data_IF_216968470293
#
_entry.id   IF_216968470293
#
_cell.length_a   1.000
_cell.length_b   1.000
_cell.length_c   1.000
_cell.angle_alpha   90.00
_cell.angle_beta   90.00
_cell.angle_gamma   90.00
#
_symmetry.space_group_name_H-M   'P 1'
#
loop_
_entity.id
_entity.type
_entity.pdbx_description
1 polymer ?
#
# COMPACT_ATOMS: atom_id res chain seq x y z
N UNK A 1 -25.16 0.16 -22.63
CA UNK A 1 -26.10 0.96 -22.23
C UNK A 1 -25.64 1.88 -21.53
N UNK A 2 -26.76 2.80 -20.39
CA UNK A 2 -26.26 3.78 -19.65
C UNK A 2 -25.39 3.26 -18.50
N UNK A 3 -25.43 1.92 -18.03
CA UNK A 3 -24.61 1.32 -17.11
C UNK A 3 -22.83 1.61 -17.27
N UNK A 4 -22.65 1.42 -19.02
CA UNK A 4 -21.09 0.97 -19.09
C UNK A 4 -20.59 2.66 -19.16
N UNK A 5 -21.08 3.67 -19.32
CA UNK A 5 -20.73 5.39 -19.18
C UNK A 5 -20.86 5.91 -17.62
N UNK A 6 -21.02 4.90 -16.50
CA UNK A 6 -20.88 5.75 -15.07
C UNK A 6 -19.21 5.95 -15.05
N UNK A 7 -18.99 6.31 -14.50
CA UNK A 7 -17.66 7.08 -14.14
C UNK A 7 -17.04 6.09 -12.81
N UNK A 8 -16.02 5.22 -12.98
CA UNK A 8 -15.67 4.37 -11.91
C UNK A 8 -14.68 4.89 -10.77
N UNK A 9 -13.88 5.60 -11.62
CA UNK A 9 -12.92 6.00 -10.70
C UNK A 9 -12.51 7.24 -10.84
N UNK A 10 -12.19 8.61 -9.79
CA UNK A 10 -12.01 9.36 -9.67
C UNK A 10 -10.54 9.80 -8.93
N UNK A 11 -10.10 10.83 -8.58
CA UNK A 11 -8.75 10.98 -7.59
C UNK A 11 -9.16 10.93 -6.91
N UNK A 12 -10.67 10.95 -5.73
CA UNK A 12 -10.80 10.50 -4.60
C UNK A 12 -10.61 9.11 -4.47
N UNK A 13 -10.86 8.16 -5.17
CA UNK A 13 -10.69 7.07 -5.01
C UNK A 13 -9.20 6.21 -5.18
N UNK A 14 -8.42 6.99 -6.57
CA UNK A 14 -6.93 6.96 -6.15
C UNK A 14 -6.15 7.41 -4.67
N UNK A 15 -7.10 7.89 -4.13
CA UNK A 15 -6.14 8.69 -2.85
C UNK A 15 -6.70 8.02 -2.00
N UNK A 16 -7.76 7.29 -1.63
CA UNK A 16 -7.88 6.47 -0.76
C UNK A 16 -7.62 5.08 -0.85
N UNK A 17 -7.28 4.72 -2.27
CA UNK A 17 -6.78 3.08 -2.63
C UNK A 17 -5.21 3.76 -2.05
N UNK A 18 -4.58 4.49 -2.21
CA UNK A 18 -2.95 5.20 -2.13
C UNK A 18 -2.64 5.12 -0.78
N UNK A 19 -3.87 5.44 0.03
CA UNK A 19 -3.53 5.42 1.51
C UNK A 19 -3.84 4.06 2.03
N UNK A 20 -4.61 3.10 1.74
CA UNK A 20 -4.69 1.95 1.92
C UNK A 20 -3.44 1.21 1.90
N UNK A 21 -3.21 1.48 0.65
CA UNK A 21 -1.62 0.43 -0.17
C UNK A 21 -0.35 0.73 0.92
N UNK A 22 -0.36 2.11 1.28
CA UNK A 22 0.35 2.45 2.23
C UNK A 22 0.46 1.98 3.45
N UNK A 23 -0.58 1.74 3.85
CA UNK A 23 -0.74 1.33 5.15
C UNK A 23 -0.84 -0.12 5.25
N UNK A 24 -0.81 -0.98 4.02
CA UNK A 24 -0.61 -2.20 3.79
C UNK A 24 0.75 -2.49 3.80
N UNK A 25 1.71 -2.07 3.33
CA UNK A 25 2.88 -1.69 3.06
C UNK A 25 3.57 -1.60 4.25
N UNK A 26 2.91 -0.74 5.37
CA UNK A 26 3.76 -0.38 6.81
C UNK A 26 3.33 -2.07 7.20
N UNK A 27 2.04 -2.86 7.72
CA UNK A 27 1.79 -3.81 8.30
C UNK A 27 2.41 -4.47 7.93
N UNK A 28 2.92 -4.96 6.95
CA UNK A 28 3.27 -6.34 6.38
C UNK A 28 4.81 -6.14 6.00
N UNK A 29 5.37 -4.93 6.49
CA UNK A 29 6.34 -4.81 6.16
C UNK A 29 7.02 -4.55 8.13
N UNK A 30 6.73 -3.69 8.57
CA UNK A 30 6.91 -3.55 10.29
C UNK A 30 5.90 -4.45 11.74
N UNK A 31 4.97 -4.81 11.31
CA UNK A 31 3.92 -6.02 11.83
C UNK A 31 4.21 -7.29 11.70
N UNK A 32 4.29 -7.64 10.40
CA UNK A 32 4.20 -8.81 9.88
C UNK A 32 5.45 -9.66 9.89
N UNK A 33 6.82 -7.93 9.22
CA UNK A 33 7.78 -9.00 8.81
C UNK A 33 8.04 -9.77 7.53
N UNK A 34 7.60 -9.24 6.66
CA UNK A 34 7.51 -10.15 5.15
C UNK A 34 7.59 -8.81 4.07
N UNK A 35 7.94 -9.97 3.11
CA UNK A 35 8.26 -9.09 2.21
C UNK A 35 7.24 -8.94 0.91
N UNK A 36 7.45 -8.27 -0.30
CA UNK A 36 6.59 -8.39 -1.34
C UNK A 36 6.24 -9.14 -1.77
N UNK A 37 6.69 -11.01 -1.68
CA UNK A 37 6.33 -11.97 -1.88
C UNK A 37 5.73 -13.13 -0.91
N UNK A 38 5.18 -12.06 0.42
CA UNK A 38 4.89 -12.83 1.42
C UNK A 38 5.72 -13.40 1.87
N UNK A 39 7.19 -13.48 2.07
CA UNK A 39 8.27 -14.30 2.56
C UNK A 39 8.73 -13.41 3.81
N UNK A 40 9.29 -14.09 5.25
CA UNK A 40 10.10 -13.82 5.93
C UNK A 40 11.26 -12.82 5.35
N UNK A 41 12.04 -11.86 5.88
CA UNK A 41 13.20 -10.52 5.51
C UNK A 41 14.14 -11.66 5.64
N UNK A 42 15.26 -11.88 4.80
CA UNK A 42 16.82 -11.96 5.51
C UNK A 42 17.08 -11.27 6.54
N UNK A 43 17.86 -12.47 7.20
CA UNK A 43 18.25 -12.08 8.36
C UNK A 43 19.10 -10.53 8.77
N UNK A 44 18.89 -10.52 9.90
CA UNK A 44 19.98 -9.16 10.18
C UNK A 44 21.63 -9.48 10.31
N UNK A 45 22.36 -9.01 10.15
CA UNK A 45 23.59 -9.06 10.88
C UNK A 45 23.49 -9.18 12.77
N UNK A 46 24.41 -9.88 12.88
CA UNK A 46 24.57 -9.89 14.70
C UNK A 46 24.62 -9.00 15.40
N UNK A 47 25.50 -8.17 14.92
CA UNK A 47 25.51 -6.58 15.33
C UNK A 47 24.44 -6.11 15.23
N UNK A 48 24.01 -5.95 13.97
CA UNK A 48 22.73 -5.17 14.36
C UNK A 48 21.46 -5.40 14.81
N UNK A 49 21.48 -6.94 15.18
CA UNK A 49 20.39 -7.60 15.77
C UNK A 49 20.53 -7.03 17.43
N UNK A 50 21.71 -7.20 17.52
CA UNK A 50 22.03 -7.14 19.04
C UNK A 50 21.91 -5.43 19.22
N UNK A 51 22.12 -4.26 18.55
CA UNK A 51 22.03 -3.16 18.56
C UNK A 51 20.75 -3.03 18.46
N UNK A 52 19.78 -3.12 17.70
CA UNK A 52 18.76 -2.74 17.11
C UNK A 52 17.64 -2.62 18.51
N UNK A 53 17.58 -3.57 19.81
CA UNK A 53 16.46 -3.01 20.84
C UNK A 53 16.84 -1.82 21.59
N UNK A 54 18.58 -1.38 21.60
CA UNK A 54 19.05 -0.50 22.12
C UNK A 54 18.15 1.10 21.73
N UNK A 55 17.53 1.00 20.55
CA UNK A 55 17.33 2.01 19.81
C UNK A 55 15.60 2.16 20.05
N UNK A 56 15.42 3.14 20.70
CA UNK A 56 13.61 3.38 21.82
C UNK A 56 12.71 3.32 20.53
N UNK A 57 13.33 3.88 18.71
CA UNK A 57 12.04 3.60 17.95
C UNK A 57 12.06 2.26 17.04
N UNK A 58 13.00 1.52 17.30
CA UNK A 58 13.28 0.12 17.04
C UNK A 58 12.30 -0.51 17.36
N UNK A 59 11.51 -1.82 16.38
CA UNK A 59 11.02 -2.94 17.47
C UNK A 59 12.04 -3.84 17.86
N UNK A 60 11.35 -4.59 18.57
CA UNK A 60 11.87 -5.50 20.07
C UNK A 60 13.19 -6.88 18.99
N UNK A 61 14.27 -6.79 19.29
CA UNK A 61 14.68 -8.11 19.47
C UNK A 61 14.87 -8.20 17.98
N UNK A 62 15.59 -9.57 17.60
CA UNK A 62 16.34 -9.59 16.05
C UNK A 62 15.25 -9.69 14.87
N UNK A 63 13.90 -9.76 15.02
CA UNK A 63 12.89 -9.84 14.32
C UNK A 63 13.19 -9.23 12.78
N UNK A 64 13.77 -9.16 12.18
CA UNK A 64 13.78 -8.08 10.36
C UNK A 64 12.25 -7.57 10.43
N UNK A 65 11.81 -6.44 10.75
CA UNK A 65 10.97 -5.67 10.05
C UNK A 65 11.43 -4.59 9.55
N UNK A 66 12.32 -3.90 8.96
CA UNK A 66 13.20 -2.60 8.86
C UNK A 66 12.83 -1.73 9.41
N UNK A 67 12.47 -1.50 11.02
CA UNK A 67 12.02 -0.94 11.75
C UNK A 67 13.50 -0.40 12.77
N UNK A 68 14.33 0.29 12.24
CA UNK A 68 15.55 1.09 13.52
C UNK A 68 14.91 1.94 14.27
N UNK A 69 14.48 3.39 13.46
CA UNK A 69 14.37 4.85 14.02
C UNK A 69 12.62 4.70 13.45
N UNK A 70 12.38 4.18 12.25
CA UNK A 70 11.20 4.48 11.40
C UNK A 70 11.22 5.13 10.22
N UNK A 71 12.19 6.00 10.02
CA UNK A 71 12.19 7.19 9.18
C UNK A 71 12.18 6.74 7.54
N UNK A 72 12.57 5.11 7.78
CA UNK A 72 12.26 5.10 6.08
C UNK A 72 10.80 4.15 5.76
N UNK A 73 10.36 4.01 6.57
CA UNK A 73 8.84 3.35 6.43
C UNK A 73 8.10 4.43 6.61
N UNK A 74 8.08 5.36 7.56
CA UNK A 74 7.22 6.76 7.74
C UNK A 74 7.77 7.63 6.43
N UNK A 75 9.10 7.16 5.80
CA UNK A 75 8.56 8.28 4.54
C UNK A 75 8.29 7.46 3.15
N UNK A 76 7.43 6.27 3.66
CA UNK A 76 6.72 5.98 2.38
C UNK A 76 5.29 7.00 2.62
N UNK A 77 5.10 7.17 1.11
CA UNK A 77 3.72 8.41 1.33
C UNK A 77 3.02 8.22 -0.30
N UNK A 78 1.83 8.88 -0.16
CA UNK A 78 1.11 9.24 -1.88
C UNK A 78 1.69 10.16 -2.32
N UNK A 79 2.55 10.10 -3.11
CA UNK A 79 3.45 11.21 -4.16
C UNK A 79 2.51 11.67 -4.99
N UNK A 80 1.60 11.22 -5.41
CA UNK A 80 0.82 12.31 -6.20
C UNK A 80 -0.36 10.99 -6.96
N UNK A 81 -1.53 11.76 -7.54
CA UNK A 81 -2.88 11.35 -7.79
C UNK A 81 -3.39 11.81 -8.80
N UNK A 82 -3.95 11.17 -10.08
CA UNK A 82 -4.50 11.61 -10.53
C UNK A 82 -6.26 10.88 -10.82
N UNK A 83 -6.54 11.23 -11.96
CA UNK A 83 -7.87 10.61 -12.20
C UNK A 83 -7.87 8.57 -12.49
N UNK A 84 -6.57 8.63 -12.98
CA UNK A 84 -6.60 7.15 -13.92
C UNK A 84 -5.31 6.59 -13.01
N UNK A 85 -4.64 7.31 -11.79
CA UNK A 85 -3.73 6.26 -11.06
C UNK A 85 -3.60 7.60 -9.91
N UNK A 86 -2.17 6.46 -8.86
CA UNK A 86 -1.96 7.19 -7.74
C UNK A 86 -0.55 6.51 -7.57
N UNK A 87 0.43 7.09 -7.45
CA UNK A 87 2.10 6.97 -7.17
C UNK A 87 2.14 6.97 -5.89
N UNK A 88 2.57 5.86 -5.59
CA UNK A 88 3.47 5.63 -3.85
C UNK A 88 5.08 5.28 -3.76
N UNK A 89 5.28 5.89 -2.45
CA UNK A 89 6.89 5.34 -2.92
C UNK A 89 7.82 6.47 -1.88
N UNK A 90 8.76 6.36 -1.76
CA UNK A 90 10.02 7.22 -0.73
C UNK A 90 10.77 8.23 -1.56
N UNK A 91 11.32 9.24 -1.32
CA UNK A 91 12.14 10.35 -1.91
C UNK A 91 13.86 9.72 -0.76
N UNK A 92 14.68 10.61 -1.93
CA UNK A 92 15.81 10.85 -1.25
C UNK A 92 16.51 9.95 -0.58
N UNK A 93 17.08 10.15 0.50
CA UNK A 93 17.84 8.94 1.26
C UNK A 93 16.92 7.36 1.67
N UNK A 94 15.76 8.12 2.04
CA UNK A 94 14.83 6.54 2.19
C UNK A 94 14.66 5.94 0.87
N UNK A 95 14.74 6.50 -0.18
CA UNK A 95 14.67 5.76 -1.42
C UNK A 95 15.50 5.02 -1.88
N UNK A 96 17.00 5.37 -1.32
CA UNK A 96 18.19 4.69 -1.47
C UNK A 96 18.04 3.59 -0.22
N UNK A 97 17.44 3.44 0.74
CA UNK A 97 17.25 2.62 1.44
C UNK A 97 16.87 1.23 1.65
N UNK A 98 15.42 1.76 0.69
CA UNK A 98 14.80 0.15 0.18
C UNK A 98 15.44 0.02 -0.98
N UNK A 99 16.21 0.62 -1.76
CA UNK A 99 17.09 -0.07 -2.78
C UNK A 99 18.00 -0.74 -1.93
N UNK A 100 18.83 -0.58 -0.82
CA UNK A 100 20.05 -0.98 -0.16
C UNK A 100 18.77 -2.92 0.09
N UNK A 101 18.44 -2.44 0.89
CA UNK A 101 17.19 -3.82 1.89
C UNK A 101 16.67 -4.77 0.47
N UNK A 102 16.22 -4.03 -0.57
CA UNK A 102 15.87 -5.31 -1.93
C UNK A 102 17.17 -6.16 -2.26
N UNK A 103 18.73 -4.98 -2.29
CA UNK A 103 20.22 -5.38 -2.74
C UNK A 103 20.42 -7.07 -2.01
N UNK A 104 19.96 -6.50 -0.64
CA UNK A 104 20.14 -7.41 0.78
C UNK A 104 19.24 -8.66 0.66
N UNK A 105 18.19 -8.71 -0.05
CA UNK A 105 16.92 -9.70 0.11
C UNK A 105 16.01 -9.31 0.54
N UNK A 106 15.70 -8.13 0.99
CA UNK A 106 14.84 -7.54 2.01
C UNK A 106 13.87 -7.10 1.01
N UNK A 107 13.05 -7.42 0.20
CA UNK A 107 12.13 -6.61 -0.56
C UNK A 107 11.37 -5.95 -0.54
N UNK A 108 10.75 -4.80 0.03
CA UNK A 108 9.65 -4.10 0.18
C UNK A 108 8.73 -4.10 -0.78
N UNK A 109 9.13 -3.40 -1.55
CA UNK A 109 8.65 -3.45 -3.50
C UNK A 109 9.76 -3.68 -4.76
N UNK A 110 9.39 -4.46 -5.79
CA UNK A 110 10.71 -4.46 -6.48
C UNK A 110 9.82 -4.17 -7.70
N UNK A 111 10.80 -4.05 -8.95
CA UNK A 111 10.15 -3.45 -10.06
C UNK A 111 9.60 -4.16 -10.73
N UNK A 112 9.61 -5.56 -10.50
CA UNK A 112 9.26 -6.78 -11.17
C UNK A 112 7.74 -7.53 -10.04
N UNK A 113 7.48 -6.66 -8.96
CA UNK A 113 6.55 -6.71 -8.54
C UNK A 113 6.68 -5.99 -6.86
N UNK A 114 5.80 -5.01 -7.62
CA UNK A 114 5.56 -3.39 -7.19
C UNK A 114 4.72 -3.84 -5.97
N UNK A 115 3.64 -4.20 -5.62
CA UNK A 115 2.60 -4.72 -4.95
C UNK A 115 2.23 -6.47 -4.67
N UNK A 116 2.53 -6.55 -3.27
CA UNK A 116 2.15 -7.47 -2.31
C UNK A 116 0.95 -8.60 -3.27
N UNK A 117 0.54 -9.59 -2.79
CA UNK A 117 -0.91 -10.19 -3.44
C UNK A 117 -2.21 -9.57 -2.73
N UNK A 118 -1.92 -9.06 -1.32
CA UNK A 118 -2.86 -8.91 -0.53
C UNK A 118 -3.08 -7.36 -0.40
N UNK A 119 -1.85 -6.69 -1.54
CA UNK A 119 -2.32 -5.40 -1.94
C UNK A 119 -2.96 -5.02 -3.11
N UNK A 120 -2.72 -6.00 -3.77
CA UNK A 120 -3.52 -6.18 -5.18
C UNK A 120 -4.86 -6.41 -4.75
N UNK A 121 -5.55 -7.33 -4.09
CA UNK A 121 -6.52 -7.93 -3.63
C UNK A 121 -7.56 -6.83 -3.26
N UNK A 122 -6.75 -6.03 -2.19
CA UNK A 122 -6.61 -4.64 -1.65
C UNK A 122 -7.30 -3.26 -2.64
N UNK A 123 -6.68 -3.07 -3.38
CA UNK A 123 -6.99 -2.60 -4.77
C UNK A 123 -8.51 -3.24 -5.46
N UNK A 124 -8.33 -4.60 -5.95
CA UNK A 124 -9.55 -5.14 -6.67
C UNK A 124 -10.78 -4.93 -6.10
N UNK A 125 -10.77 -5.09 -4.35
CA UNK A 125 -11.65 -5.23 -3.52
C UNK A 125 -12.79 -3.48 -3.69
N UNK A 126 -11.83 -2.15 -3.69
CA UNK A 126 -12.36 -1.18 -3.63
C UNK A 126 -12.81 -0.86 -4.97
N UNK A 127 -12.07 -1.46 -5.80
CA UNK A 127 -12.65 -1.16 -7.40
C UNK A 127 -14.05 -1.95 -7.62
N UNK A 128 -14.36 -2.61 -7.30
CA UNK A 128 -15.21 -3.30 -6.97
C UNK A 128 -16.53 -2.85 -5.83
N UNK A 129 -16.64 -2.17 -4.99
CA UNK A 129 -16.81 -1.99 -4.51
C UNK A 129 -17.70 -0.40 -4.94
N UNK A 130 -16.83 0.52 -5.32
CA UNK A 130 -16.80 1.86 -5.90
C UNK A 130 -17.71 1.15 -7.27
N UNK A 131 -17.58 0.20 -8.40
CA UNK A 131 -18.70 0.14 -9.55
C UNK A 131 -19.70 0.08 -8.66
N UNK A 132 -19.47 -1.13 -7.83
CA UNK A 132 -21.27 -1.14 -7.32
C UNK A 132 -21.85 0.01 -6.68
N UNK A 133 -21.40 0.89 -6.18
CA UNK A 133 -22.00 1.79 -5.21
C UNK A 133 -22.77 2.87 -6.76
N UNK A 134 -21.51 3.11 -7.61
CA UNK A 134 -21.60 3.94 -9.17
C UNK A 134 -23.32 3.38 -9.65
N UNK A 135 -22.94 2.28 -9.80
CA UNK A 135 -24.73 1.22 -10.53
C UNK A 135 -25.84 1.72 -9.71
N UNK A 136 -25.35 1.13 -7.94
CA UNK A 136 -26.92 1.37 -7.27
C UNK A 136 -27.06 2.82 -7.82
N UNK A 137 -26.47 3.92 -7.40
CA UNK A 137 -27.06 5.21 -7.44
C UNK A 137 -27.43 5.29 -9.32
N UNK A 138 -26.96 5.09 -9.73
CA UNK A 138 -27.71 5.11 -11.54
C UNK A 138 -29.37 4.28 -11.30
N UNK A 139 -29.23 2.94 -10.79
CA UNK A 139 -30.59 2.27 -10.60
C UNK A 139 -31.25 3.06 -10.16
N UNK A 140 -31.34 3.78 -8.43
CA UNK A 140 -31.65 4.73 -7.65
C UNK A 140 -32.58 5.90 -8.46
N UNK A 141 -31.48 6.37 -9.37
CA UNK A 141 -32.36 7.31 -9.77
C UNK A 141 -33.14 7.23 -11.19
N UNK A 142 -33.45 5.92 -11.81
CA UNK A 142 -34.34 5.45 -13.11
C UNK A 142 -35.61 5.01 -11.91
N UNK A 143 -35.61 4.62 -11.08
CA UNK A 143 -36.49 3.66 -9.84
C UNK A 143 -37.17 5.03 -9.50
N UNK A 144 -36.26 6.44 -8.92
CA UNK A 144 -37.32 7.41 -8.43
C UNK A 144 -37.90 7.78 -9.69
N UNK A 145 -37.35 8.35 -10.89
CA UNK A 145 -38.08 8.69 -11.69
C UNK A 145 -39.44 8.07 -12.26
N UNK A 146 -39.47 6.66 -12.37
CA UNK A 146 -40.68 6.21 -12.31
C UNK A 146 -41.70 6.26 -11.51
N UNK A 147 -41.08 6.14 -10.42
CA UNK A 147 -42.67 6.62 -8.96
C UNK A 147 -42.67 8.06 -8.53
N UNK A 148 -41.89 9.34 -9.07
CA UNK A 148 -42.02 10.15 -9.00
C UNK A 148 -43.12 11.44 -10.31
N UNK A 149 -44.29 10.13 -10.67
CA UNK A 149 -45.38 10.61 -11.20
C UNK A 149 -46.18 11.45 -10.74
#
# INVERSE_FOLDING_TARGET
GKLANIPRFDKQFWREVGDEITDEIRVQTQKKGKDVFNRDFNEYSEGYANRKPRIKRGSAGSKVNLTLTGDMMNGLQVRGFTTDSVTIGWSGTNAKKIQWNEDMGRAVTTASKPLSNQSIKIVQQEARQRIKRNADKETAKHINFKIGR
#
